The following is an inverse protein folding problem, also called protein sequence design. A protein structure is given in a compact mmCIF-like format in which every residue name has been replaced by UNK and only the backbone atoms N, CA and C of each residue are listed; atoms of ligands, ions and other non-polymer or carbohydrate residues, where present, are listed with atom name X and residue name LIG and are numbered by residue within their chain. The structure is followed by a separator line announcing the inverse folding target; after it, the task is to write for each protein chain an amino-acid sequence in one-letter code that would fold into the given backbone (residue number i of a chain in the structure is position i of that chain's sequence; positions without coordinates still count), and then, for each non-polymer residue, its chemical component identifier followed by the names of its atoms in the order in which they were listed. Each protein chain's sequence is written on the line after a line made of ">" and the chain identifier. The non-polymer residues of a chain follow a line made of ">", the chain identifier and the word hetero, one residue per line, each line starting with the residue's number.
data_IF_765141502538
#
_entry.id   IF_765141502538
#
_cell.length_a   1.000
_cell.length_b   1.000
_cell.length_c   1.000
_cell.angle_alpha   90.00
_cell.angle_beta   90.00
_cell.angle_gamma   90.00
#
_symmetry.space_group_name_H-M   'P 1'
#
loop_
_entity.id
_entity.type
_entity.pdbx_description
1 polymer ?
#
# COMPACT_ATOMS: atom_id res chain seq x y z
N UNK A 1 -35.09 0.60 2.92
CA UNK A 1 -34.41 0.58 2.11
C UNK A 1 -33.22 0.65 3.06
N UNK A 2 -32.26 -0.19 2.78
CA UNK A 2 -30.72 -0.53 2.98
C UNK A 2 -29.85 0.43 3.28
N UNK A 3 -29.05 1.22 3.96
CA UNK A 3 -28.49 2.19 3.04
C UNK A 3 -26.87 1.44 3.12
N UNK A 4 -26.33 1.50 2.12
CA UNK A 4 -24.68 0.92 1.60
C UNK A 4 -23.98 2.21 2.25
N UNK A 5 -23.67 2.00 3.35
CA UNK A 5 -23.04 3.03 4.30
C UNK A 5 -21.61 2.16 3.48
N UNK A 6 -20.69 2.53 2.39
CA UNK A 6 -19.89 2.29 1.74
C UNK A 6 -18.55 3.02 3.35
N UNK A 7 -17.61 2.51 3.97
CA UNK A 7 -17.16 2.98 4.86
C UNK A 7 -16.38 4.22 4.19
N UNK A 8 -16.59 5.74 4.28
CA UNK A 8 -15.90 6.64 3.86
C UNK A 8 -14.61 6.85 4.63
N UNK A 9 -13.22 5.93 4.19
CA UNK A 9 -12.31 6.26 4.74
C UNK A 9 -11.76 7.45 5.30
N UNK A 10 -11.68 7.93 6.53
CA UNK A 10 -11.09 9.36 6.50
C UNK A 10 -9.75 9.56 6.14
N UNK A 11 -9.60 10.73 5.84
CA UNK A 11 -8.21 11.34 5.56
C UNK A 11 -6.50 10.60 6.37
N UNK A 12 -6.98 10.14 7.65
CA UNK A 12 -6.62 10.40 8.70
C UNK A 12 -6.18 8.50 8.69
N UNK A 13 -6.85 7.56 8.22
CA UNK A 13 -6.76 6.52 8.03
C UNK A 13 -6.07 5.93 6.91
N UNK A 14 -6.30 6.51 5.67
CA UNK A 14 -6.38 6.45 4.52
C UNK A 14 -4.25 6.55 4.66
N UNK A 15 -3.80 8.26 5.33
CA UNK A 15 -2.57 8.32 5.67
C UNK A 15 -1.54 7.20 6.35
N UNK A 16 -2.74 6.48 7.40
CA UNK A 16 -1.96 5.50 7.91
C UNK A 16 -1.38 4.32 7.70
N UNK A 17 -2.72 3.74 6.26
CA UNK A 17 -2.15 2.96 5.58
C UNK A 17 -1.03 2.92 4.62
N UNK A 18 -0.78 3.98 4.05
CA UNK A 18 0.64 4.20 3.11
C UNK A 18 1.34 4.61 4.01
N UNK A 19 1.44 5.26 4.90
CA UNK A 19 2.73 4.79 5.99
C UNK A 19 2.98 3.16 6.76
N UNK A 20 1.48 2.35 6.46
CA UNK A 20 2.06 1.51 6.50
C UNK A 20 3.04 0.23 5.49
N UNK A 21 2.55 0.52 4.42
CA UNK A 21 2.76 -0.15 3.40
C UNK A 21 4.43 0.51 3.29
N UNK A 22 4.36 1.71 2.60
CA UNK A 22 5.84 2.24 2.97
C UNK A 22 7.02 1.52 3.92
N UNK A 23 6.74 1.32 5.16
CA UNK A 23 7.21 0.77 6.23
C UNK A 23 7.74 -1.09 5.64
N UNK A 24 6.30 -1.57 4.68
CA UNK A 24 6.18 -2.88 4.31
C UNK A 24 7.22 -3.31 3.22
N UNK A 25 6.87 -1.78 2.29
CA UNK A 25 7.85 -1.94 1.01
C UNK A 25 9.16 -1.85 1.55
N UNK A 26 9.69 -0.62 2.81
CA UNK A 26 11.60 -0.80 2.98
C UNK A 26 11.64 -2.19 3.40
N UNK A 27 11.07 -2.71 4.58
CA UNK A 27 11.49 -4.04 4.67
C UNK A 27 12.20 -5.06 3.98
N UNK A 28 10.82 -5.13 2.74
CA UNK A 28 11.02 -6.12 1.89
C UNK A 28 12.22 -5.74 0.69
N UNK A 29 12.77 -5.28 0.74
CA UNK A 29 13.51 -4.40 0.10
C UNK A 29 15.11 -4.22 0.58
N UNK A 30 15.01 -4.07 1.79
CA UNK A 30 16.46 -4.58 2.77
C UNK A 30 16.96 -5.83 2.57
N UNK A 31 15.72 -6.50 2.74
CA UNK A 31 15.96 -8.41 2.81
C UNK A 31 16.21 -8.87 1.27
N UNK A 32 15.83 -8.10 0.49
CA UNK A 32 16.06 -8.32 -1.09
C UNK A 32 17.21 -8.67 -0.97
N UNK A 33 18.49 -8.38 -1.36
CA UNK A 33 19.92 -9.03 -1.80
C UNK A 33 20.23 -10.41 -0.92
N UNK A 34 19.27 -10.22 0.29
CA UNK A 34 19.72 -11.83 1.20
C UNK A 34 18.73 -13.09 0.73
N UNK A 35 17.94 -12.88 -0.12
CA UNK A 35 16.78 -13.83 -0.44
C UNK A 35 17.42 -15.04 -1.91
N UNK A 36 17.25 -16.12 -2.30
CA UNK A 36 17.80 -16.69 -3.53
C UNK A 36 16.48 -16.09 -4.28
N UNK A 37 17.34 -15.76 -5.96
CA UNK A 37 17.10 -15.20 -6.83
C UNK A 37 15.44 -15.97 -7.19
N UNK A 38 15.27 -16.96 -7.04
CA UNK A 38 13.79 -17.11 -7.39
C UNK A 38 12.69 -16.69 -6.18
N UNK A 39 13.18 -16.08 -5.17
CA UNK A 39 11.91 -15.76 -4.37
C UNK A 39 11.98 -14.03 -4.31
N UNK A 40 13.46 -13.78 -4.92
CA UNK A 40 13.82 -11.95 -5.24
C UNK A 40 12.56 -11.64 -6.21
N UNK A 41 12.22 -12.23 -6.91
CA UNK A 41 11.18 -11.94 -8.10
C UNK A 41 9.56 -11.77 -7.46
N UNK A 42 9.58 -12.63 -6.66
CA UNK A 42 8.26 -12.65 -5.90
C UNK A 42 8.03 -11.35 -4.82
N UNK A 43 9.01 -11.40 -4.44
CA UNK A 43 9.46 -9.79 -3.44
C UNK A 43 9.06 -8.69 -3.83
N UNK A 44 9.71 -8.33 -4.97
CA UNK A 44 9.49 -6.97 -5.76
C UNK A 44 8.19 -6.95 -6.87
N UNK A 45 7.59 -8.32 -7.06
CA UNK A 45 6.02 -8.27 -7.29
C UNK A 45 5.46 -7.98 -5.89
N UNK A 46 5.06 -8.02 -4.93
CA UNK A 46 4.83 -7.52 -3.72
C UNK A 46 5.33 -6.40 -3.67
N UNK A 47 6.52 -6.22 -3.10
CA UNK A 47 6.77 -4.54 -3.27
C UNK A 47 6.22 -3.70 -4.35
N UNK A 48 6.31 -3.59 -5.60
CA UNK A 48 5.28 -3.17 -6.74
C UNK A 48 3.62 -3.25 -6.24
N UNK A 49 3.19 -4.01 -6.05
CA UNK A 49 2.13 -4.02 -5.66
C UNK A 49 1.73 -3.08 -4.54
N UNK A 50 2.64 -3.33 -3.81
CA UNK A 50 2.09 -2.15 -2.54
C UNK A 50 2.60 -0.73 -2.62
N UNK A 51 3.30 -0.41 -3.59
CA UNK A 51 3.97 0.51 -4.20
C UNK A 51 2.32 1.31 -5.30
N UNK A 52 1.33 0.60 -5.75
CA UNK A 52 0.51 0.80 -6.36
C UNK A 52 -0.61 1.23 -5.85
N UNK A 53 -0.76 0.33 -4.55
CA UNK A 53 -1.73 1.19 -3.51
C UNK A 53 -1.29 1.93 -2.58
N UNK A 54 -0.62 2.18 -2.51
CA UNK A 54 -0.07 3.96 -2.30
C UNK A 54 -0.20 4.79 -2.61
N UNK A 55 0.03 4.52 -4.18
CA UNK A 55 -0.29 5.36 -5.25
C UNK A 55 -1.93 5.73 -5.18
N UNK A 56 -2.74 5.22 -5.14
CA UNK A 56 -4.08 4.78 -5.51
C UNK A 56 -4.54 5.37 -4.11
N UNK A 57 -3.89 5.16 -2.69
CA UNK A 57 -4.61 5.94 -1.76
C UNK A 57 -4.61 7.52 -1.30
N UNK A 58 -2.98 7.64 -1.94
CA UNK A 58 -2.40 9.01 -2.23
C UNK A 58 -3.92 9.75 -3.38
N UNK A 59 -3.89 8.88 -4.46
CA UNK A 59 -4.82 10.05 -4.97
C UNK A 59 -6.19 9.71 -4.85
N UNK A 60 -6.79 9.45 -3.35
CA UNK A 60 -7.91 10.06 -3.29
C UNK A 60 -7.86 10.01 -2.56
N UNK A 61 -6.72 10.87 -1.25
CA UNK A 61 -6.57 11.72 -0.23
C UNK A 61 -6.47 13.45 -1.16
N UNK A 62 -5.57 12.75 -2.02
CA UNK A 62 -5.40 14.21 -3.25
C UNK A 62 -6.92 14.68 -3.72
N UNK A 63 -7.50 13.94 -4.33
CA UNK A 63 -9.16 13.74 -5.18
C UNK A 63 -10.14 14.59 -4.30
N UNK A 64 -9.71 14.52 -2.98
CA UNK A 64 -11.30 14.62 -1.91
C UNK A 64 -12.03 13.40 -2.15
N UNK A 65 -11.37 12.42 -2.12
CA UNK A 65 -12.54 11.07 -2.59
C UNK A 65 -12.59 10.13 -0.77
N UNK A 66 -11.75 11.21 0.15
CA UNK A 66 -11.27 10.25 1.40
C UNK A 66 -12.52 11.76 2.56
#
# INVERSE_FOLDING_TARGET
>A
MPSTNTPVQTPSEIIKRIAGYSNAVTALLETYDMLPAADQADILAVASSMADDIARDLAALVGGAA
#
